data_IF_901776714966
#
_entry.id   IF_901776714966
#
_cell.length_a   1.000
_cell.length_b   1.000
_cell.length_c   1.000
_cell.angle_alpha   90.00
_cell.angle_beta   90.00
_cell.angle_gamma   90.00
#
_symmetry.space_group_name_H-M   'P 1'
#
loop_
_entity.id
_entity.type
_entity.pdbx_description
1 polymer ?
#
# COMPACT_ATOMS: atom_id res chain seq x y z
N UNK A 1 17.07 -20.02 6.43
CA UNK A 1 16.91 -18.14 5.79
C UNK A 1 16.92 -18.69 4.62
N UNK A 2 16.46 -17.68 3.58
CA UNK A 2 17.01 -17.66 1.90
C UNK A 2 17.83 -16.26 1.38
N UNK A 3 19.28 -16.78 1.01
CA UNK A 3 19.94 -15.51 0.38
C UNK A 3 20.29 -15.31 -1.10
N UNK A 4 20.05 -14.71 -1.34
CA UNK A 4 20.58 -14.71 -3.01
C UNK A 4 21.75 -14.24 -3.29
N UNK A 5 22.73 -15.43 -4.67
CA UNK A 5 23.82 -14.85 -5.00
C UNK A 5 23.93 -13.80 -5.52
N UNK A 6 24.62 -12.72 -5.48
CA UNK A 6 24.59 -11.32 -6.55
C UNK A 6 25.61 -11.41 -7.89
N UNK A 7 26.12 -12.76 -8.15
CA UNK A 7 26.33 -12.86 -9.23
C UNK A 7 26.09 -13.70 -10.50
N UNK A 8 25.31 -14.88 -9.55
CA UNK A 8 24.52 -15.53 -10.46
C UNK A 8 23.19 -15.60 -10.14
N UNK A 9 22.38 -15.15 -9.44
CA UNK A 9 21.50 -15.19 -8.97
C UNK A 9 20.41 -15.86 -8.17
N UNK A 10 21.04 -16.88 -7.87
CA UNK A 10 20.90 -18.24 -7.41
C UNK A 10 20.29 -18.16 -5.77
N UNK A 11 19.50 -19.31 -5.42
CA UNK A 11 18.75 -18.76 -4.31
C UNK A 11 19.51 -19.94 -3.68
N UNK A 12 19.88 -19.67 -2.35
CA UNK A 12 20.40 -20.82 -1.86
C UNK A 12 19.74 -20.63 -0.51
N UNK A 13 19.90 -21.67 0.52
CA UNK A 13 18.79 -21.93 2.09
C UNK A 13 19.96 -22.02 3.11
N UNK A 14 20.31 -20.76 3.70
CA UNK A 14 21.26 -20.96 5.23
C UNK A 14 20.85 -20.91 6.30
N UNK A 15 21.29 -21.35 7.28
CA UNK A 15 20.89 -21.30 8.72
C UNK A 15 20.90 -19.91 8.81
N UNK A 16 19.89 -19.39 10.24
CA UNK A 16 19.58 -18.23 10.25
C UNK A 16 20.87 -17.46 10.90
N UNK A 17 22.03 -18.11 11.94
CA UNK A 17 23.05 -17.77 12.21
C UNK A 17 23.87 -17.11 11.37
N UNK A 18 24.04 -17.90 10.18
CA UNK A 18 25.09 -17.04 9.12
C UNK A 18 24.34 -15.99 8.52
N UNK A 19 23.45 -15.06 9.17
CA UNK A 19 23.34 -13.41 8.48
C UNK A 19 24.85 -12.48 9.21
N UNK A 20 25.34 -12.10 8.07
CA UNK A 20 26.59 -11.20 7.89
C UNK A 20 27.60 -11.91 7.85
N UNK A 21 27.61 -13.45 7.45
CA UNK A 21 28.94 -14.38 7.45
C UNK A 21 28.87 -14.75 6.05
N UNK A 22 30.31 -14.67 5.88
CA UNK A 22 30.73 -14.67 3.95
C UNK A 22 30.52 -16.61 3.97
N UNK A 23 30.07 -16.59 2.96
CA UNK A 23 29.57 -17.95 2.20
C UNK A 23 30.19 -17.69 0.36
N UNK A 24 30.51 -19.29 0.22
CA UNK A 24 30.88 -19.61 -1.22
C UNK A 24 30.08 -19.86 -1.80
N UNK A 25 29.32 -19.42 -3.03
CA UNK A 25 28.54 -19.79 -4.07
C UNK A 25 28.64 -21.40 -4.60
N UNK A 26 27.62 -22.53 -4.48
CA UNK A 26 28.00 -23.70 -5.25
C UNK A 26 27.82 -23.67 -6.93
N UNK A 27 27.46 -22.61 -7.52
CA UNK A 27 27.72 -22.59 -8.85
C UNK A 27 28.29 -21.50 -9.27
N UNK A 28 28.88 -20.57 -9.23
CA UNK A 28 29.69 -19.79 -9.57
C UNK A 28 30.68 -19.54 -9.03
N UNK A 29 31.03 -20.12 -7.76
CA UNK A 29 32.39 -19.96 -6.94
C UNK A 29 33.02 -19.08 -5.89
N UNK A 30 31.94 -17.51 -6.79
CA UNK A 30 32.31 -16.34 -5.82
C UNK A 30 31.89 -16.40 -4.47
N UNK A 31 32.65 -15.79 -3.45
CA UNK A 31 32.36 -15.21 -2.39
C UNK A 31 31.23 -14.31 -1.75
N UNK A 32 30.59 -15.06 -1.37
CA UNK A 32 29.24 -13.25 -0.84
C UNK A 32 29.24 -12.91 0.26
N UNK A 33 28.20 -12.08 0.85
CA UNK A 33 28.00 -11.93 2.15
C UNK A 33 26.78 -12.09 2.27
N UNK A 34 26.47 -12.93 3.42
CA UNK A 34 24.54 -13.48 3.72
C UNK A 34 24.13 -12.29 4.03
N UNK A 35 23.58 -11.31 3.41
CA UNK A 35 22.33 -10.41 3.59
C UNK A 35 20.97 -11.10 4.32
N UNK A 36 20.25 -10.63 4.47
CA UNK A 36 19.63 -10.84 5.24
C UNK A 36 18.36 -10.80 4.21
N UNK A 37 17.84 -11.44 3.07
CA UNK A 37 16.97 -11.33 2.18
C UNK A 37 15.55 -10.73 2.91
N UNK A 38 15.44 -9.53 3.30
CA UNK A 38 13.99 -8.86 3.39
C UNK A 38 13.57 -9.17 2.09
N UNK A 39 12.32 -9.94 2.18
CA UNK A 39 11.60 -9.83 0.98
C UNK A 39 10.54 -9.22 1.50
N UNK A 40 11.01 -7.88 0.74
CA UNK A 40 10.37 -7.19 0.34
C UNK A 40 9.57 -7.34 -0.85
N UNK A 41 8.20 -8.17 -0.60
CA UNK A 41 6.95 -8.62 -1.23
C UNK A 41 6.95 -6.74 -1.81
N UNK A 42 7.42 -7.11 -3.33
CA UNK A 42 6.80 -6.34 -4.04
C UNK A 42 4.69 -6.07 -4.13
N UNK A 43 4.54 -5.65 -3.25
CA UNK A 43 3.40 -5.39 -3.53
C UNK A 43 3.47 -4.54 -4.04
N UNK A 44 2.95 -5.13 -5.16
CA UNK A 44 2.37 -4.15 -6.53
C UNK A 44 1.90 -3.24 -6.28
N UNK A 45 2.25 -1.82 -6.01
CA UNK A 45 1.70 -0.86 -5.66
C UNK A 45 1.04 -0.13 -6.70
N UNK A 46 -0.77 -1.08 -6.46
CA UNK A 46 -1.48 -0.57 -7.87
C UNK A 46 -1.56 0.36 -7.89
N UNK A 47 -0.84 1.50 -9.21
CA UNK A 47 -1.18 2.73 -8.76
C UNK A 47 -2.09 3.70 -8.51
N UNK A 48 -2.33 3.91 -7.61
CA UNK A 48 -3.35 4.55 -6.89
C UNK A 48 -4.05 5.53 -8.50
N UNK A 49 -3.40 5.72 -9.50
CA UNK A 49 -3.88 6.42 -10.66
C UNK A 49 -5.29 5.59 -11.48
N UNK A 50 -4.81 4.43 -11.75
CA UNK A 50 -5.89 3.41 -11.97
C UNK A 50 -6.70 3.16 -11.34
N UNK A 51 -6.87 3.11 -9.83
CA UNK A 51 -8.07 3.20 -8.90
C UNK A 51 -8.71 4.12 -9.25
N UNK A 52 -8.23 5.39 -9.17
CA UNK A 52 -9.50 6.65 -9.87
C UNK A 52 -10.25 6.43 -10.66
N UNK A 53 -9.10 5.98 -11.80
CA UNK A 53 -9.69 6.41 -13.13
C UNK A 53 -11.23 5.27 -13.37
N UNK A 54 -11.22 3.82 -12.33
CA UNK A 54 -12.13 3.11 -12.26
C UNK A 54 -13.67 3.04 -11.45
N UNK A 55 -13.14 3.89 -10.44
CA UNK A 55 -13.93 4.59 -9.86
C UNK A 55 -15.22 5.66 -10.44
N UNK A 56 -14.00 6.55 -11.21
CA UNK A 56 -14.91 7.67 -12.19
C UNK A 56 -15.78 7.18 -13.46
N UNK A 57 -15.16 6.24 -14.14
CA UNK A 57 -15.97 5.57 -15.29
C UNK A 57 -17.29 4.79 -14.21
N UNK A 58 -17.39 4.13 -12.78
CA UNK A 58 -18.09 3.38 -12.69
C UNK A 58 -19.37 4.31 -11.60
N UNK A 59 -18.96 5.60 -11.31
CA UNK A 59 -19.94 6.94 -11.11
C UNK A 59 -20.62 7.07 -12.63
N UNK A 60 -20.39 7.19 -13.81
CA UNK A 60 -20.63 8.07 -14.82
C UNK A 60 -21.81 6.84 -15.51
N UNK A 61 -21.36 5.38 -15.48
CA UNK A 61 -22.46 4.32 -15.72
C UNK A 61 -23.48 4.47 -15.08
N UNK A 62 -23.17 4.46 -13.73
CA UNK A 62 -24.73 4.32 -12.59
C UNK A 62 -25.27 6.05 -12.86
N UNK A 63 -24.70 6.83 -12.93
CA UNK A 63 -25.79 8.36 -13.62
C UNK A 63 -26.69 8.43 -14.76
N UNK A 64 -25.27 7.71 -15.79
CA UNK A 64 -26.41 7.37 -16.81
C UNK A 64 -27.71 6.46 -16.74
N UNK A 65 -27.27 5.42 -15.70
CA UNK A 65 -28.45 4.66 -15.59
C UNK A 65 -30.11 5.11 -15.25
N UNK A 66 -29.50 5.98 -13.93
CA UNK A 66 -30.59 7.09 -13.57
C UNK A 66 -31.19 7.97 -14.34
N UNK A 67 -30.85 8.68 -15.39
CA UNK A 67 -31.38 9.55 -15.96
C UNK A 67 -32.28 8.85 -17.22
N UNK A 68 -31.85 7.41 -17.50
CA UNK A 68 -32.48 6.53 -18.48
C UNK A 68 -33.67 5.87 -17.80
N UNK A 69 -34.09 6.05 -16.54
CA UNK A 69 -35.05 6.12 -15.96
C UNK A 69 -36.51 7.03 -16.36
N UNK A 70 -37.76 6.68 -16.78
CA UNK A 70 -38.97 7.70 -16.72
C UNK A 70 -39.38 8.26 -15.60
N UNK A 71 -40.01 9.23 -15.65
CA UNK A 71 -40.22 10.21 -15.00
C UNK A 71 -41.74 9.62 -14.17
N UNK A 72 -42.31 8.56 -14.10
CA UNK A 72 -43.45 8.42 -13.66
C UNK A 72 -43.03 7.22 -12.54
N UNK A 73 -41.94 7.05 -12.28
CA UNK A 73 -41.41 6.37 -11.17
C UNK A 73 -40.73 7.54 -9.84
N UNK A 74 -40.20 8.29 -10.20
CA UNK A 74 -39.11 8.63 -9.15
C UNK A 74 -39.81 9.49 -7.97
N UNK A 75 -40.74 9.91 -7.88
CA UNK A 75 -41.76 10.09 -6.25
C UNK A 75 -41.56 8.90 -5.19
N UNK A 76 -41.49 7.73 -5.83
CA UNK A 76 -41.37 6.58 -4.20
C UNK A 76 -40.08 6.38 -4.69
N UNK A 77 -39.20 6.48 -5.26
CA UNK A 77 -38.01 6.27 -5.23
C UNK A 77 -36.69 7.15 -4.76
N UNK A 78 -36.95 8.39 -5.08
CA UNK A 78 -36.10 9.67 -4.62
C UNK A 78 -35.99 10.00 -3.06
N UNK A 79 -37.00 9.07 -2.26
CA UNK A 79 -36.60 9.43 -0.70
C UNK A 79 -35.90 7.85 -0.76
N UNK A 80 -36.25 6.88 -1.02
CA UNK A 80 -35.26 5.54 -0.74
C UNK A 80 -34.07 5.60 -0.81
N UNK A 81 -33.43 6.15 -1.94
CA UNK A 81 -32.26 6.57 -2.85
C UNK A 81 -31.64 7.62 -1.79
N UNK A 82 -32.29 8.38 -1.63
CA UNK A 82 -31.82 9.63 -0.22
C UNK A 82 -31.26 8.72 1.10
N UNK A 83 -31.94 7.77 1.50
CA UNK A 83 -31.79 6.84 2.96
C UNK A 83 -30.53 6.21 2.50
N UNK A 84 -30.03 5.36 1.19
CA UNK A 84 -29.36 4.54 1.19
C UNK A 84 -28.39 5.23 0.41
N UNK A 85 -28.33 6.36 -0.22
CA UNK A 85 -26.68 6.71 -1.27
C UNK A 85 -26.42 7.80 -0.01
N UNK A 86 -27.07 8.70 0.83
CA UNK A 86 -26.31 9.34 1.66
C UNK A 86 -25.34 8.84 3.02
N UNK A 87 -26.41 7.68 3.34
CA UNK A 87 -24.85 7.54 4.49
C UNK A 87 -24.13 6.68 4.13
N UNK A 88 -23.99 5.75 2.64
CA UNK A 88 -22.88 4.86 1.57
C UNK A 88 -22.02 6.01 1.69
N UNK A 89 -22.61 7.24 1.44
CA UNK A 89 -21.21 8.48 1.15
C UNK A 89 -20.96 8.86 2.19
N UNK A 90 -21.55 8.63 3.47
CA UNK A 90 -20.67 9.18 5.18
C UNK A 90 -20.10 8.83 4.87
N UNK A 91 -20.24 7.09 5.06
CA UNK A 91 -19.49 5.96 5.05
C UNK A 91 -17.81 6.12 4.51
N UNK A 92 -18.14 6.61 3.32
CA UNK A 92 -17.41 6.78 2.30
C UNK A 92 -16.11 7.32 2.69
N UNK A 93 -16.98 8.79 2.79
CA UNK A 93 -16.10 9.88 3.18
C UNK A 93 -15.15 9.91 4.47
N UNK A 94 -16.11 9.23 5.50
CA UNK A 94 -15.35 8.87 6.68
C UNK A 94 -13.95 7.89 6.63
N UNK A 95 -14.52 6.34 6.13
CA UNK A 95 -13.05 5.81 5.70
C UNK A 95 -11.99 5.95 5.13
N UNK A 96 -12.49 7.64 3.98
CA UNK A 96 -10.88 8.20 3.35
C UNK A 96 -10.62 8.98 4.17
N UNK A 97 -11.09 9.77 5.10
CA UNK A 97 -10.65 10.38 6.38
C UNK A 97 -9.70 9.81 7.29
N UNK A 98 -10.38 8.58 8.01
CA UNK A 98 -9.78 7.88 8.83
C UNK A 98 -8.11 7.40 8.45
N UNK A 99 -8.30 6.94 6.70
CA UNK A 99 -6.72 6.04 6.02
C UNK A 99 -6.18 7.71 6.20
N UNK A 100 -6.51 8.88 5.64
CA UNK A 100 -5.59 9.96 5.77
C UNK A 100 -5.23 10.47 7.01
N UNK A 101 -5.58 10.32 8.25
CA UNK A 101 -5.52 10.58 9.12
C UNK A 101 -4.51 9.40 10.05
N UNK A 102 -4.63 8.56 9.51
CA UNK A 102 -3.79 7.29 10.21
C UNK A 102 -2.50 7.47 9.00
N UNK A 103 -2.71 7.69 8.19
CA UNK A 103 -1.30 7.85 7.10
C UNK A 103 -0.27 9.50 7.41
N UNK A 104 -1.10 10.36 8.67
CA UNK A 104 -0.46 11.45 9.21
C UNK A 104 0.33 10.25 10.57
N UNK A 105 -0.36 9.85 11.02
CA UNK A 105 0.14 9.02 12.64
C UNK A 105 1.71 8.70 11.90
N UNK A 106 1.63 7.95 11.05
CA UNK A 106 2.91 7.32 10.58
C UNK A 106 3.84 8.82 9.83
N UNK A 107 3.85 10.13 9.31
CA UNK A 107 4.75 11.12 9.19
C UNK A 107 5.11 11.46 11.02
N UNK A 108 4.21 11.66 11.54
CA UNK A 108 5.07 12.01 12.91
C UNK A 108 5.89 11.33 13.38
N UNK A 109 5.35 9.92 13.63
CA UNK A 109 6.25 8.93 14.18
C UNK A 109 7.95 8.87 13.20
N UNK A 110 7.91 9.31 12.08
CA UNK A 110 8.86 9.27 11.14
C UNK A 110 9.70 10.81 11.62
N UNK A 111 9.05 12.07 11.82
CA UNK A 111 9.39 13.12 12.18
C UNK A 111 10.24 13.13 13.48
N UNK A 112 9.56 12.39 14.74
CA UNK A 112 10.09 12.34 15.95
C UNK A 112 11.59 11.48 15.79
N UNK A 113 11.50 10.31 15.42
CA UNK A 113 12.53 9.52 14.96
C UNK A 113 13.99 10.80 14.43
N UNK A 114 13.66 11.41 13.63
CA UNK A 114 14.12 12.22 12.56
C UNK A 114 15.28 13.77 13.95
N UNK A 115 13.86 13.84 14.91
CA UNK A 115 13.94 15.11 15.74
C UNK A 115 15.17 14.11 16.69
N UNK A 116 14.61 12.85 17.18
CA UNK A 116 15.62 11.64 18.11
C UNK A 116 17.61 12.00 17.38
N UNK A 117 17.73 11.76 16.21
CA UNK A 117 18.59 11.80 15.69
C UNK A 117 19.77 12.59 15.11
N UNK A 118 18.81 13.95 15.04
CA UNK A 118 19.67 15.60 14.83
C UNK A 118 20.18 15.59 16.29
N UNK A 119 19.22 15.48 17.55
CA UNK A 119 19.71 16.04 18.54
C UNK A 119 21.06 15.13 19.40
N UNK A 120 20.98 13.84 18.72
CA UNK A 120 22.46 12.86 19.22
C UNK A 120 23.49 13.63 17.92
N UNK A 121 23.59 13.93 17.18
CA UNK A 121 24.64 14.66 16.67
C UNK A 121 25.33 15.96 17.12
N UNK A 122 24.51 16.57 17.64
CA UNK A 122 25.15 18.37 18.52
C UNK A 122 25.71 18.09 19.60
N UNK A 123 25.65 16.97 20.47
CA UNK A 123 26.36 16.58 21.54
C UNK A 123 27.75 15.94 21.43
N UNK A 124 28.23 15.35 20.20
CA UNK A 124 29.32 14.96 20.03
C UNK A 124 30.80 16.18 19.15
#
# INVERSE_FOLDING_TARGET
MKTQCPHCENIHTVPGDYAGGKMKCEVCGERFVVARFKNSISKKILRPEIIISLIIAGALIALTALIACKPKTFAMIGIACAYVIVPLLIVLVASAFLRWFLGIQDIIDLLKIIAENTRSKNKS
#
